data_IF_082013668222
#
_entry.id   IF_082013668222
#
_cell.length_a   1.000
_cell.length_b   1.000
_cell.length_c   1.000
_cell.angle_alpha   90.00
_cell.angle_beta   90.00
_cell.angle_gamma   90.00
#
_symmetry.space_group_name_H-M   'P 1'
#
loop_
_entity.id
_entity.type
_entity.pdbx_description
1 polymer ?
#
# COMPACT_ATOMS: atom_id res chain seq x y z
N UNK A 1 24.11 -7.19 -32.35
CA UNK A 1 23.64 -8.47 -32.09
C UNK A 1 23.46 -8.59 -30.58
N UNK A 2 22.27 -8.39 -30.06
CA UNK A 2 21.49 -9.04 -28.99
C UNK A 2 21.96 -8.59 -27.79
N UNK A 3 20.99 -7.29 -27.05
CA UNK A 3 20.98 -7.78 -25.83
C UNK A 3 20.59 -8.50 -24.83
N UNK A 4 21.22 -8.56 -23.79
CA UNK A 4 20.41 -9.47 -22.81
C UNK A 4 19.88 -9.59 -21.94
N UNK A 5 18.64 -10.19 -22.12
CA UNK A 5 17.57 -10.07 -20.73
C UNK A 5 16.81 -8.90 -19.90
N UNK A 6 15.81 -8.73 -20.06
CA UNK A 6 15.60 -8.19 -18.80
C UNK A 6 15.00 -9.66 -18.07
N UNK A 7 15.00 -8.68 -16.74
CA UNK A 7 14.45 -9.55 -15.96
C UNK A 7 12.53 -9.92 -15.46
N UNK A 8 12.45 -10.73 -15.71
CA UNK A 8 11.30 -10.98 -15.98
C UNK A 8 11.01 -11.48 -14.09
N UNK A 9 10.36 -10.78 -13.01
CA UNK A 9 10.07 -10.92 -12.18
C UNK A 9 8.51 -11.40 -12.11
N UNK A 10 8.41 -12.84 -12.19
CA UNK A 10 6.94 -12.86 -11.96
C UNK A 10 6.42 -12.83 -10.55
N UNK A 11 5.95 -11.67 -10.10
CA UNK A 11 5.04 -11.80 -8.68
C UNK A 11 3.88 -12.56 -8.56
N UNK A 12 4.16 -13.97 -8.09
CA UNK A 12 2.84 -14.57 -7.75
C UNK A 12 2.10 -14.34 -6.23
N UNK A 13 1.65 -13.38 -6.00
CA UNK A 13 0.85 -12.99 -5.53
C UNK A 13 -0.17 -13.80 -4.91
N UNK A 14 -0.14 -14.59 -3.72
CA UNK A 14 -1.02 -15.69 -3.34
C UNK A 14 -2.60 -14.67 -3.15
N UNK A 15 -3.54 -14.68 -3.80
CA UNK A 15 -4.45 -14.35 -3.37
C UNK A 15 -5.62 -14.55 -2.02
N UNK A 16 -5.14 -13.76 -1.78
CA UNK A 16 -6.64 -13.95 -0.09
C UNK A 16 -7.55 -13.29 -1.40
N UNK A 17 -8.82 -14.83 -1.06
CA UNK A 17 -10.02 -14.42 -1.77
C UNK A 17 -10.67 -13.81 -0.77
N UNK A 18 -11.28 -12.87 -1.06
CA UNK A 18 -12.29 -11.86 -0.53
C UNK A 18 -13.57 -12.57 -0.88
N UNK A 19 -13.97 -12.80 -0.27
CA UNK A 19 -15.29 -13.79 0.20
C UNK A 19 -16.75 -12.67 -0.12
N UNK A 20 -17.09 -12.35 -1.50
CA UNK A 20 -17.92 -11.57 -1.91
C UNK A 20 -19.46 -10.92 -1.25
N UNK A 21 -19.46 -9.88 -0.86
CA UNK A 21 -20.74 -9.58 -0.32
C UNK A 21 -21.29 -8.81 -1.16
N UNK A 22 -20.64 -7.06 -1.20
CA UNK A 22 -20.49 -5.49 -2.06
C UNK A 22 -19.56 -4.98 -1.51
N UNK A 23 -19.63 -4.14 -2.61
CA UNK A 23 -18.34 -3.06 -2.98
C UNK A 23 -18.30 -1.90 -1.46
N UNK A 24 -19.01 -2.00 -0.86
CA UNK A 24 -18.73 -1.50 0.50
C UNK A 24 -18.36 -2.44 1.97
N UNK A 25 -18.82 -3.89 1.41
CA UNK A 25 -17.99 -4.96 2.32
C UNK A 25 -16.93 -4.76 2.02
N UNK A 26 -16.01 -5.16 0.32
CA UNK A 26 -15.07 -4.87 -0.02
C UNK A 26 -13.59 -3.77 0.77
N UNK A 27 -14.52 -2.34 0.49
CA UNK A 27 -14.16 -1.75 1.06
C UNK A 27 -13.88 -1.37 2.75
N UNK A 28 -14.73 -2.01 3.00
CA UNK A 28 -14.55 -2.24 4.69
C UNK A 28 -13.66 -3.63 4.83
N UNK A 29 -13.27 -4.81 4.42
CA UNK A 29 -12.43 -5.28 4.32
C UNK A 29 -11.30 -4.77 4.21
N UNK A 30 -10.31 -4.33 2.79
CA UNK A 30 -9.74 -3.21 2.66
C UNK A 30 -9.04 -2.30 4.11
N UNK A 31 -10.21 -1.81 4.66
CA UNK A 31 -10.09 -0.92 5.51
C UNK A 31 -9.03 -1.89 6.73
N UNK A 32 -10.20 -2.63 7.17
CA UNK A 32 -9.67 -3.75 8.34
C UNK A 32 -8.01 -4.68 7.64
N UNK A 33 -8.19 -4.76 6.41
CA UNK A 33 -6.43 -5.69 5.86
C UNK A 33 -5.21 -4.42 6.37
N UNK A 34 -6.08 -2.94 5.51
CA UNK A 34 -4.56 -2.04 5.92
C UNK A 34 -4.53 -1.81 7.32
N UNK A 35 -5.51 -1.49 7.95
CA UNK A 35 -5.08 -1.03 9.34
C UNK A 35 -4.57 -2.22 10.08
N UNK A 36 -4.64 -3.83 10.26
CA UNK A 36 -4.72 -4.53 10.57
C UNK A 36 -2.79 -4.74 10.75
N UNK A 37 -2.57 -4.56 9.02
CA UNK A 37 -1.36 -4.66 8.50
C UNK A 37 -0.04 -2.93 9.04
N UNK A 38 -1.25 -2.10 9.16
CA UNK A 38 -0.22 -1.11 9.96
C UNK A 38 -0.07 -0.98 11.17
N UNK A 39 -1.07 -1.41 12.05
CA UNK A 39 -0.77 -2.01 13.89
C UNK A 39 0.55 -3.01 13.82
N UNK A 40 -0.11 -4.08 13.02
CA UNK A 40 1.98 -4.96 12.57
C UNK A 40 2.69 -4.66 12.73
N UNK A 41 3.35 -3.16 11.86
CA UNK A 41 4.35 -2.52 11.27
C UNK A 41 4.46 -1.78 12.53
N UNK A 42 3.45 -1.00 13.20
CA UNK A 42 3.43 -0.35 13.79
C UNK A 42 4.10 -0.61 15.60
N UNK A 43 3.52 -1.79 16.30
CA UNK A 43 4.12 -2.79 16.74
C UNK A 43 5.64 -2.93 17.14
N UNK A 44 5.95 -2.91 15.56
CA UNK A 44 7.40 -3.23 15.16
C UNK A 44 7.94 -1.95 15.10
N UNK A 45 7.88 -0.93 15.37
CA UNK A 45 8.88 0.08 15.12
C UNK A 45 10.08 0.33 15.82
N UNK A 46 9.88 -0.21 17.35
CA UNK A 46 11.10 -0.02 18.02
C UNK A 46 11.68 -1.27 17.79
N UNK A 47 11.42 -2.10 17.57
CA UNK A 47 12.37 -3.29 16.94
C UNK A 47 12.98 -3.26 15.59
N UNK A 48 14.06 -3.89 16.14
CA UNK A 48 15.10 -3.76 14.80
C UNK A 48 15.14 -5.64 13.59
N UNK A 49 14.15 -6.42 14.18
CA UNK A 49 14.00 -7.66 13.56
C UNK A 49 13.04 -7.43 12.27
N UNK A 50 13.37 -9.09 11.39
CA UNK A 50 12.96 -8.68 10.34
C UNK A 50 11.53 -8.90 10.49
N UNK A 51 10.26 -8.18 10.00
CA UNK A 51 8.99 -8.60 9.92
C UNK A 51 8.34 -8.80 8.44
N UNK A 52 9.54 -8.70 7.60
CA UNK A 52 8.87 -9.23 5.97
C UNK A 52 7.95 -8.27 5.91
N UNK A 53 7.96 -6.99 5.93
CA UNK A 53 7.30 -5.57 5.52
C UNK A 53 6.97 -5.61 3.96
N UNK A 54 7.50 -6.02 3.38
CA UNK A 54 7.21 -6.01 1.98
C UNK A 54 6.01 -7.14 1.55
N UNK A 55 5.86 -8.46 2.51
CA UNK A 55 4.65 -9.13 1.97
C UNK A 55 3.89 -9.07 2.91
N UNK A 56 3.78 -8.17 3.81
CA UNK A 56 2.73 -7.75 4.31
C UNK A 56 2.33 -6.39 3.67
N UNK A 57 2.79 -5.11 2.77
CA UNK A 57 2.41 -4.49 2.29
C UNK A 57 2.06 -5.38 0.39
N UNK A 58 2.43 -6.55 0.06
CA UNK A 58 2.36 -7.01 -0.68
C UNK A 58 0.78 -7.76 -1.15
N UNK A 59 0.33 -8.01 0.25
CA UNK A 59 -1.02 -8.99 0.46
C UNK A 59 -1.97 -7.53 0.75
N UNK A 60 -1.49 -6.53 1.16
CA UNK A 60 -2.97 -5.82 1.06
C UNK A 60 -2.73 -5.16 -0.47
N UNK A 61 -1.73 -5.21 -1.05
CA UNK A 61 -1.68 -4.75 -2.67
C UNK A 61 -2.60 -5.47 -3.76
N UNK A 62 -2.58 -7.07 -3.19
CA UNK A 62 -3.20 -8.44 -3.88
C UNK A 62 -4.74 -7.73 -3.68
N UNK A 63 -5.05 -7.03 -2.07
CA UNK A 63 -6.65 -7.45 -1.56
C UNK A 63 -7.36 -6.49 -2.54
N UNK A 64 -6.30 -4.76 -2.59
CA UNK A 64 -6.80 -3.78 -3.54
C UNK A 64 -7.21 -4.07 -5.33
N UNK A 65 -6.28 -4.89 -5.92
CA UNK A 65 -6.19 -5.59 -6.95
C UNK A 65 -7.41 -6.52 -7.16
N UNK A 66 -7.95 -7.44 -5.86
CA UNK A 66 -9.10 -8.58 -6.05
C UNK A 66 -10.00 -7.58 -6.27
N UNK A 67 -9.90 -6.45 -5.05
CA UNK A 67 -11.45 -6.01 -4.96
C UNK A 67 -11.88 -5.13 -6.05
N UNK A 68 -10.70 -4.66 -7.14
CA UNK A 68 -11.21 -3.82 -8.57
C UNK A 68 -11.34 -4.84 -9.61
N UNK A 69 -10.85 -5.89 -9.48
CA UNK A 69 -10.86 -6.81 -10.80
C UNK A 69 -12.32 -7.56 -10.30
N UNK A 70 -13.07 -7.62 -9.18
CA UNK A 70 -14.11 -8.31 -8.46
C UNK A 70 -15.63 -6.88 -9.09
N UNK A 71 -15.05 -5.84 -8.75
CA UNK A 71 -15.67 -4.30 -8.85
C UNK A 71 -16.27 -4.55 -9.96
N UNK A 72 -15.40 -4.30 -11.13
CA UNK A 72 -15.02 -4.11 -12.81
C UNK A 72 -15.79 -5.50 -13.32
N UNK A 73 -15.59 -6.24 -12.61
CA UNK A 73 -16.52 -7.86 -13.35
C UNK A 73 -18.32 -7.76 -13.34
N UNK A 74 -18.74 -6.91 -12.51
CA UNK A 74 -19.85 -6.89 -12.03
C UNK A 74 -20.35 -5.64 -12.33
N UNK A 75 -19.87 -4.87 -12.38
CA UNK A 75 -20.52 -3.23 -13.26
C UNK A 75 -20.76 -3.58 -14.52
N UNK A 76 -22.43 -4.01 -14.87
CA UNK A 76 -23.06 -3.93 -16.08
C UNK A 76 -23.55 -2.42 -16.63
N UNK A 77 -23.71 -1.77 -15.42
CA UNK A 77 -24.33 -0.27 -15.89
C UNK A 77 -23.17 0.85 -14.82
N UNK A 78 -22.85 1.87 -15.58
CA UNK A 78 -22.09 2.79 -14.45
C UNK A 78 -23.11 3.31 -13.49
N UNK A 79 -22.65 3.36 -11.79
CA UNK A 79 -23.82 3.13 -11.25
C UNK A 79 -23.67 5.01 -10.47
N UNK A 80 -24.78 4.80 -9.46
CA UNK A 80 -24.66 5.95 -8.83
C UNK A 80 -23.56 6.48 -7.50
N UNK A 81 -22.88 7.25 -7.24
CA UNK A 81 -22.25 7.29 -6.44
C UNK A 81 -22.92 7.31 -4.75
N UNK A 82 -22.83 6.07 -3.94
CA UNK A 82 -23.67 5.89 -3.03
C UNK A 82 -23.01 6.27 -1.60
N UNK A 83 -24.05 7.33 -0.86
CA UNK A 83 -23.03 7.89 0.35
C UNK A 83 -22.87 7.09 1.01
N UNK A 84 -23.45 5.82 1.51
CA UNK A 84 -22.52 4.72 2.74
C UNK A 84 -21.14 4.08 1.82
N UNK A 85 -21.05 3.88 0.53
CA UNK A 85 -19.83 3.59 -0.04
C UNK A 85 -18.90 4.41 0.13
N UNK A 86 -19.26 6.09 -0.25
CA UNK A 86 -18.40 6.97 0.11
C UNK A 86 -17.64 7.15 1.58
N UNK A 87 -18.68 6.78 2.61
CA UNK A 87 -17.94 6.68 3.93
C UNK A 87 -17.02 5.52 4.08
N UNK A 88 -17.39 4.82 3.79
CA UNK A 88 -16.62 3.07 3.67
C UNK A 88 -15.14 3.54 2.66
N UNK A 89 -15.60 3.98 1.57
CA UNK A 89 -14.31 4.72 0.88
C UNK A 89 -13.18 5.24 1.67
N UNK A 90 -13.95 6.18 2.92
CA UNK A 90 -12.80 7.18 3.32
C UNK A 90 -12.28 6.71 4.12
N UNK A 91 -13.09 5.52 5.02
CA UNK A 91 -12.46 4.32 5.96
C UNK A 91 -11.71 3.90 5.72
N UNK A 92 -11.23 3.56 4.41
CA UNK A 92 -10.68 2.85 3.72
C UNK A 92 -9.50 3.32 3.28
N UNK A 93 -9.76 4.77 3.10
CA UNK A 93 -8.69 5.93 2.24
C UNK A 93 -7.38 6.24 3.30
N UNK A 94 -8.90 6.35 5.04
CA UNK A 94 -7.79 7.05 6.02
C UNK A 94 -6.91 5.64 6.73
N UNK A 95 -7.30 4.30 6.24
CA UNK A 95 -6.36 2.99 6.76
C UNK A 95 -5.62 3.40 6.10
N UNK A 96 -5.25 3.80 4.39
CA UNK A 96 -3.89 3.42 3.41
C UNK A 96 -3.38 4.20 3.66
N UNK A 97 -3.59 5.42 3.90
CA UNK A 97 -2.91 6.73 4.85
C UNK A 97 -1.77 6.20 5.77
N UNK A 98 -2.89 5.66 7.00
CA UNK A 98 -2.23 5.14 8.04
C UNK A 98 -1.21 4.35 8.25
N UNK A 99 -1.29 3.18 6.99
CA UNK A 99 -0.26 1.81 6.46
C UNK A 99 1.00 2.66 5.71
N UNK A 100 0.81 3.90 5.02
CA UNK A 100 1.51 4.30 4.03
C UNK A 100 2.76 5.32 5.13
N UNK A 101 2.29 6.09 6.12
CA UNK A 101 2.73 6.69 7.26
C UNK A 101 3.12 5.71 7.67
N UNK A 102 2.69 4.78 8.05
CA UNK A 102 3.77 3.76 9.08
C UNK A 102 4.82 3.09 8.51
N UNK A 103 4.89 2.49 7.37
CA UNK A 103 5.83 1.87 6.56
C UNK A 103 6.47 3.17 6.40
N UNK A 104 6.32 4.33 6.30
CA UNK A 104 7.47 5.60 5.78
C UNK A 104 8.07 5.67 7.14
N UNK A 105 7.29 5.38 8.21
CA UNK A 105 8.31 5.85 9.91
C UNK A 105 9.45 4.30 9.96
N UNK A 106 8.50 3.07 9.74
CA UNK A 106 9.63 2.08 9.93
C UNK A 106 10.67 2.10 8.85
N UNK A 107 10.67 2.46 7.60
CA UNK A 107 11.53 2.38 6.70
C UNK A 107 12.86 3.70 7.09
N UNK A 108 12.12 4.47 7.99
CA UNK A 108 13.26 5.48 8.38
C UNK A 108 14.24 5.40 10.08
N UNK A 109 13.22 4.30 10.20
CA UNK A 109 14.28 3.38 11.17
C UNK A 109 15.13 2.55 10.84
N UNK A 110 16.16 2.15 12.13
CA UNK A 110 16.80 1.15 11.67
C UNK A 110 15.99 -0.43 11.73
N UNK A 111 16.73 -0.99 10.84
CA UNK A 111 16.08 -2.41 10.91
C UNK A 111 17.10 -3.21 10.32
N UNK A 112 16.46 -4.75 9.92
CA UNK A 112 17.31 -5.45 9.33
C UNK A 112 17.02 -5.90 8.35
N UNK A 113 15.89 -5.82 7.40
CA UNK A 113 15.15 -5.82 6.42
C UNK A 113 15.76 -4.97 5.13
N UNK A 114 15.30 -5.78 3.44
CA UNK A 114 16.05 -5.73 2.58
C UNK A 114 15.49 -4.39 2.30
N UNK A 115 16.08 -2.93 1.99
CA UNK A 115 14.87 -2.25 1.31
C UNK A 115 14.61 -2.10 -0.48
N UNK A 116 14.90 -2.88 -0.91
CA UNK A 116 14.57 -3.08 -2.47
C UNK A 116 13.21 -3.82 -2.78
N UNK A 117 12.79 -4.96 -1.52
CA UNK A 117 11.29 -5.66 -1.81
C UNK A 117 10.66 -4.87 -1.38
N UNK A 118 10.66 -3.76 -0.28
CA UNK A 118 9.53 -3.20 0.21
C UNK A 118 9.19 -1.75 -0.67
N UNK A 119 10.47 -1.31 -1.21
CA UNK A 119 9.85 -0.40 -2.16
C UNK A 119 9.45 -0.73 -3.30
N UNK A 120 9.91 -2.17 -3.87
CA UNK A 120 8.84 -2.68 -4.56
C UNK A 120 7.60 -2.59 -4.75
N UNK A 121 7.62 -3.85 -3.55
CA UNK A 121 6.23 -3.64 -2.78
C UNK A 121 5.17 -2.75 -2.41
N UNK A 122 5.76 -1.34 -2.46
CA UNK A 122 5.38 0.04 -2.09
C UNK A 122 4.45 0.96 -3.63
N UNK A 123 5.46 0.18 -4.66
CA UNK A 123 4.93 0.69 -6.02
C UNK A 123 3.71 -0.13 -6.52
N UNK A 124 3.94 -1.45 -6.13
CA UNK A 124 3.05 -2.06 -6.61
C UNK A 124 1.54 -1.91 -5.84
N UNK A 125 1.49 -1.63 -4.46
CA UNK A 125 0.59 -1.05 -3.65
C UNK A 125 0.21 0.64 -4.40
N UNK A 126 0.81 1.75 -4.88
CA UNK A 126 0.61 2.84 -5.53
C UNK A 126 0.07 2.20 -7.03
N UNK A 127 0.17 1.65 -7.27
CA UNK A 127 -0.58 1.49 -8.90
C UNK A 127 -2.02 0.46 -8.87
N UNK A 128 -1.57 -0.17 -7.44
CA UNK A 128 -2.96 -0.88 -6.98
C UNK A 128 -4.39 -0.01 -6.52
N UNK A 129 -3.87 1.09 -5.84
CA UNK A 129 -4.55 2.05 -5.12
C UNK A 129 -4.80 3.01 -6.54
N UNK A 130 -4.03 3.79 -7.16
CA UNK A 130 -4.31 4.36 -8.17
C UNK A 130 -5.48 4.09 -9.44
N UNK A 131 -5.33 2.28 -9.71
CA UNK A 131 -6.28 1.89 -10.56
C UNK A 131 -7.10 1.88 -9.89
N UNK A 132 -7.33 1.52 -8.59
CA UNK A 132 -9.10 1.01 -8.09
C UNK A 132 -9.69 2.26 -7.68
N UNK A 133 -8.69 3.48 -7.26
CA UNK A 133 -9.36 4.51 -7.53
C UNK A 133 -9.98 5.31 -8.92
N UNK A 134 -9.30 5.17 -9.93
CA UNK A 134 -9.39 5.84 -11.39
C UNK A 134 -11.14 4.73 -11.62
N UNK A 135 -11.08 3.47 -11.10
CA UNK A 135 -12.05 2.50 -11.90
C UNK A 135 -13.42 3.11 -11.23
N UNK A 136 -13.15 2.97 -10.08
CA UNK A 136 -14.34 3.60 -8.75
C UNK A 136 -14.89 4.78 -9.60
N UNK A 137 -14.00 6.05 -9.80
CA UNK A 137 -14.24 7.14 -10.63
C UNK A 137 -14.97 7.46 -12.23
N UNK A 138 -14.67 6.14 -12.58
CA UNK A 138 -15.30 5.98 -14.18
C UNK A 138 -16.50 5.38 -14.01
N UNK A 139 -16.66 4.28 -13.04
CA UNK A 139 -17.63 4.25 -12.91
C UNK A 139 -18.76 4.67 -11.96
N UNK A 140 -18.38 6.13 -11.79
CA UNK A 140 -19.40 7.22 -10.82
C UNK A 140 -19.62 6.33 -9.40
N UNK A 141 -18.88 5.60 -9.00
CA UNK A 141 -19.21 4.49 -7.57
C UNK A 141 -18.54 5.39 -6.39
N UNK A 142 -17.63 6.41 -6.81
CA UNK A 142 -17.71 7.45 -5.86
C UNK A 142 -17.59 9.14 -6.19
N UNK A 143 -17.49 9.49 -5.27
CA UNK A 143 -17.62 11.07 -5.30
C UNK A 143 -16.45 11.92 -5.60
N UNK A 144 -16.28 13.19 -6.29
CA UNK A 144 -14.42 13.82 -6.59
C UNK A 144 -14.48 14.36 -5.36
N UNK A 145 -14.26 14.51 -4.20
CA UNK A 145 -13.72 14.21 -3.16
C UNK A 145 -12.93 12.91 -2.96
N UNK A 146 -13.46 11.90 -3.05
CA UNK A 146 -12.65 10.66 -3.12
C UNK A 146 -11.27 10.95 -4.21
N UNK A 147 -11.50 10.82 -5.58
CA UNK A 147 -10.53 11.36 -6.48
C UNK A 147 -9.42 12.26 -5.05
N UNK A 148 -9.82 12.97 -4.96
CA UNK A 148 -8.49 13.91 -4.05
C UNK A 148 -8.25 12.94 -2.88
N UNK A 149 -8.68 12.07 -1.86
CA UNK A 149 -8.13 11.01 -1.01
C UNK A 149 -7.24 10.02 -1.85
N UNK A 150 -7.66 9.65 -2.98
CA UNK A 150 -6.82 8.52 -4.04
C UNK A 150 -5.20 9.60 -4.16
N UNK A 151 -5.23 10.58 -4.75
CA UNK A 151 -3.94 11.36 -5.14
C UNK A 151 -3.46 11.43 -3.52
N UNK A 152 -4.08 11.74 -2.20
CA UNK A 152 -3.39 12.15 -1.12
C UNK A 152 -2.68 10.53 -0.65
N UNK A 153 -3.40 9.42 -0.83
CA UNK A 153 -3.16 7.87 -0.07
C UNK A 153 -1.84 7.97 -1.27
N UNK A 154 -1.87 8.24 -2.55
CA UNK A 154 -0.55 8.00 -3.56
C UNK A 154 0.62 8.46 -3.41
N UNK A 155 -0.08 9.99 -2.91
CA UNK A 155 1.85 11.25 -2.11
C UNK A 155 1.91 10.21 -0.75
N UNK A 156 1.23 9.90 -0.32
CA UNK A 156 1.62 9.20 1.05
C UNK A 156 3.25 7.91 1.10
N UNK A 157 2.14 6.91 -0.07
CA UNK A 157 2.87 5.68 -0.56
C UNK A 157 4.15 5.99 -0.86
N UNK A 158 3.92 7.29 -1.93
CA UNK A 158 5.04 7.57 -2.53
C UNK A 158 6.46 8.34 -1.41
N UNK A 159 5.76 9.01 -0.78
CA UNK A 159 6.88 9.32 1.00
C UNK A 159 7.55 8.16 1.20
N UNK A 160 6.80 7.01 1.51
CA UNK A 160 7.00 5.87 1.92
C UNK A 160 8.10 5.22 1.24
N UNK A 161 7.92 5.16 0.02
CA UNK A 161 8.97 4.95 -0.79
C UNK A 161 10.01 5.53 -0.51
N UNK A 162 10.10 6.83 -0.76
CA UNK A 162 11.35 7.46 -0.43
C UNK A 162 11.88 6.97 0.78
N UNK A 163 11.30 6.78 2.13
CA UNK A 163 11.89 5.98 3.28
C UNK A 163 12.67 5.19 2.75
N UNK A 164 12.39 3.88 2.12
CA UNK A 164 12.98 2.58 1.69
C UNK A 164 13.89 2.99 0.74
N UNK A 165 13.80 3.82 -0.34
CA UNK A 165 15.01 3.77 -1.20
C UNK A 165 16.55 4.41 -0.85
N UNK A 166 16.60 4.91 0.04
CA UNK A 166 17.60 5.22 0.96
C UNK A 166 18.24 3.83 1.74
N UNK A 167 19.51 3.54 1.62
CA UNK A 167 20.08 2.36 2.48
C UNK A 167 20.72 2.94 3.72
N UNK A 168 19.51 2.85 4.71
CA UNK A 168 19.57 2.87 6.32
C UNK A 168 20.49 1.66 6.73
N UNK A 169 19.96 1.21 6.42
CA UNK A 169 20.72 -0.69 6.46
C UNK A 169 22.01 -0.55 6.99
N UNK A 170 23.05 0.22 6.34
CA UNK A 170 24.57 0.25 6.48
C UNK A 170 25.03 0.53 7.51
N UNK A 171 25.94 -0.89 8.52
CA UNK A 171 26.64 -0.68 9.69
C UNK A 171 27.86 -0.12 9.67
N UNK A 172 27.86 1.19 9.03
CA UNK A 172 28.92 2.27 8.56
C UNK A 172 28.45 3.77 8.94
N UNK A 173 27.56 3.95 9.14
CA UNK A 173 26.87 5.39 9.25
C UNK A 173 26.76 5.36 10.63
N UNK A 174 27.39 5.10 11.56
CA UNK A 174 27.36 5.42 12.86
C UNK A 174 28.13 7.17 12.28
N UNK A 175 27.74 8.42 12.88
CA UNK A 175 28.69 9.65 13.43
C UNK A 175 29.14 9.18 14.42
N UNK A 176 30.52 8.97 14.23
CA UNK A 176 31.25 9.40 15.32
C UNK A 176 31.24 10.61 15.86
N UNK A 177 30.51 10.91 16.95
CA UNK A 177 30.82 11.87 17.45
C UNK A 177 31.77 12.10 17.85
N UNK A 178 32.79 12.75 17.33
CA UNK A 178 34.39 12.95 18.05
C UNK A 178 33.84 14.08 18.95
N UNK A 179 33.78 13.23 19.99
CA UNK A 179 33.45 14.81 21.34
C UNK A 179 35.42 14.93 21.65
N UNK A 180 35.64 15.91 21.03
CA UNK A 180 37.30 16.65 21.70
C UNK A 180 36.72 17.31 23.22
N UNK A 181 37.24 16.78 23.79
CA UNK A 181 37.64 17.22 25.65
C UNK A 181 39.18 17.25 25.71
#
# INVERSE_FOLDING_TARGET
MQLPFVNLFLITSTLSCLARTDTVTDAIQLQNLASSTADTIFASLNGTAYLNTSNLVLRVSAAVQGADSMMMANVSSPGIANVSFNDAYFNYADAMLYLANTVQRRGLLFHSELNLPVYQALQGLSSAVSAYGHDLTAQRLVQRNSTVRTLTIGSAIVRAQTAWSNNVNYPGKREIMNWSG
#
